data_IF_598228065825
#
_entry.id   IF_598228065825
#
_cell.length_a   1.000
_cell.length_b   1.000
_cell.length_c   1.000
_cell.angle_alpha   90.00
_cell.angle_beta   90.00
_cell.angle_gamma   90.00
#
_symmetry.space_group_name_H-M   'P 1'
#
loop_
_entity.id
_entity.type
_entity.pdbx_description
1 polymer ?
#
# COMPACT_ATOMS: atom_id res chain seq x y z
N UNK A 1 -12.39 0.27 4.47
CA UNK A 1 -12.68 2.04 5.34
C UNK A 1 -13.81 2.48 4.48
N UNK A 2 -14.74 2.68 4.85
CA UNK A 2 -16.53 3.03 4.87
C UNK A 2 -16.38 4.49 5.34
N UNK A 3 -17.18 5.83 4.49
CA UNK A 3 -16.92 7.03 4.77
C UNK A 3 -18.22 7.70 4.32
N UNK A 4 -19.36 8.34 5.04
CA UNK A 4 -20.29 8.53 5.08
C UNK A 4 -20.39 10.17 5.15
N UNK A 5 -20.55 11.07 4.60
CA UNK A 5 -20.52 12.40 5.14
C UNK A 5 -19.16 13.16 5.65
N UNK A 6 -19.31 13.18 7.30
CA UNK A 6 -18.64 13.17 8.17
C UNK A 6 -18.51 12.11 8.62
N UNK A 7 -18.94 11.13 8.91
CA UNK A 7 -19.24 9.67 9.60
C UNK A 7 -17.57 8.46 8.73
N UNK A 8 -16.96 8.00 9.73
CA UNK A 8 -16.23 7.21 9.01
C UNK A 8 -16.13 5.96 9.81
N UNK A 9 -15.73 5.05 9.53
CA UNK A 9 -15.91 3.53 10.18
C UNK A 9 -14.55 2.83 9.37
N UNK A 10 -13.55 2.37 10.62
CA UNK A 10 -12.77 1.71 9.73
C UNK A 10 -12.14 0.17 10.54
N UNK A 11 -12.17 -0.36 9.71
CA UNK A 11 -11.79 -2.04 9.89
C UNK A 11 -10.91 -2.54 9.69
N UNK A 12 -9.67 -3.52 11.01
CA UNK A 12 -8.65 -4.05 10.55
C UNK A 12 -8.69 -5.52 10.95
N UNK A 13 -8.70 -6.38 10.00
CA UNK A 13 -8.99 -7.96 10.47
C UNK A 13 -10.35 -8.16 10.88
N UNK A 14 -10.70 -9.27 11.88
CA UNK A 14 -11.56 -9.46 12.19
C UNK A 14 -11.82 -8.39 13.68
N UNK A 15 -11.66 -7.41 13.71
CA UNK A 15 -12.13 -6.49 14.81
C UNK A 15 -13.24 -5.45 14.77
N UNK A 16 -13.82 -5.30 16.03
CA UNK A 16 -15.02 -4.30 15.41
C UNK A 16 -14.63 -3.12 14.72
N UNK A 17 -15.37 -2.51 13.92
CA UNK A 17 -15.23 -1.46 13.81
C UNK A 17 -14.89 -0.43 14.40
N UNK A 18 -13.90 0.60 14.32
CA UNK A 18 -13.47 1.72 14.82
C UNK A 18 -14.15 2.77 14.31
N UNK A 19 -14.97 3.47 14.68
CA UNK A 19 -15.58 5.07 14.46
C UNK A 19 -15.06 6.11 14.67
N UNK A 20 -15.53 6.70 13.84
CA UNK A 20 -14.92 8.65 13.77
C UNK A 20 -15.76 9.22 13.14
N UNK A 21 -15.13 10.89 13.02
CA UNK A 21 -16.34 11.66 12.88
C UNK A 21 -15.06 12.81 12.53
N UNK A 22 -15.03 13.66 10.98
CA UNK A 22 -14.20 14.50 10.90
C UNK A 22 -14.81 15.90 11.57
N UNK A 23 -13.92 16.95 11.88
CA UNK A 23 -14.60 18.26 12.30
C UNK A 23 -14.94 19.17 11.42
N UNK A 24 -16.13 20.03 12.29
CA UNK A 24 -16.33 21.40 11.00
C UNK A 24 -17.38 21.23 10.61
N UNK A 25 -18.14 21.87 9.97
CA UNK A 25 -19.73 21.57 8.99
C UNK A 25 -19.05 21.07 7.55
N UNK A 26 -17.85 21.06 7.11
CA UNK A 26 -17.87 20.51 5.77
C UNK A 26 -18.11 18.46 5.46
N UNK A 27 -18.85 18.70 4.61
CA UNK A 27 -19.11 17.19 4.69
C UNK A 27 -18.89 16.13 3.82
N UNK A 28 -18.09 17.37 2.45
CA UNK A 28 -17.14 16.39 0.97
C UNK A 28 -16.22 16.08 1.75
N UNK A 29 -15.05 15.37 0.83
CA UNK A 29 -13.63 15.44 0.49
C UNK A 29 -13.70 15.58 -1.05
N UNK A 30 -12.67 16.71 -1.00
CA UNK A 30 -12.64 16.86 -2.54
C UNK A 30 -11.01 16.89 -2.59
N UNK A 31 -10.84 15.79 -3.39
CA UNK A 31 -9.61 15.80 -4.08
C UNK A 31 -9.11 16.10 -5.14
N UNK A 32 -8.13 16.57 -5.05
CA UNK A 32 -7.39 17.64 -6.24
C UNK A 32 -6.20 17.09 -7.10
N UNK A 33 -5.66 15.97 -6.34
CA UNK A 33 -4.47 15.50 -6.20
C UNK A 33 -4.85 13.68 -7.27
N UNK A 34 -3.84 13.35 -6.89
CA UNK A 34 -3.33 11.56 -7.49
C UNK A 34 -3.93 11.11 -5.73
N UNK A 35 -3.87 9.84 -6.41
CA UNK A 35 -3.97 8.89 -5.01
C UNK A 35 -2.83 7.76 -5.39
N UNK A 36 -1.57 8.23 -3.82
CA UNK A 36 -0.68 7.41 -4.03
C UNK A 36 -1.05 6.27 -2.91
N UNK A 37 -0.31 5.35 -3.52
CA UNK A 37 -0.15 3.80 -2.84
C UNK A 37 0.84 3.19 -2.30
N UNK A 38 1.35 2.76 -1.30
CA UNK A 38 2.68 2.20 -0.92
C UNK A 38 3.70 3.53 -0.49
N UNK A 39 3.80 4.53 -1.18
CA UNK A 39 4.59 5.95 -0.95
C UNK A 39 4.64 7.09 -2.12
N UNK A 40 5.10 8.18 -1.50
CA UNK A 40 5.18 9.21 -2.48
C UNK A 40 6.30 9.68 -2.71
N UNK A 41 6.59 10.54 -4.33
CA UNK A 41 8.12 10.36 -4.67
C UNK A 41 8.47 11.52 -4.45
N UNK A 42 8.12 12.38 -3.25
CA UNK A 42 8.76 13.46 -2.73
C UNK A 42 8.71 14.07 -1.78
N UNK A 43 9.13 13.07 -0.24
CA UNK A 43 8.40 13.39 1.03
C UNK A 43 9.05 14.83 1.52
N UNK A 44 10.09 15.08 0.38
CA UNK A 44 10.30 17.01 1.43
C UNK A 44 9.18 17.92 0.42
N UNK A 45 8.23 17.62 -0.17
CA UNK A 45 7.23 18.27 -0.53
C UNK A 45 6.00 17.88 -0.01
N UNK A 46 5.88 16.97 0.95
CA UNK A 46 4.90 16.58 2.27
C UNK A 46 5.21 16.65 3.72
N UNK A 47 5.95 17.71 4.15
CA UNK A 47 6.38 17.74 5.38
C UNK A 47 5.07 17.28 6.78
N UNK A 48 3.95 18.31 6.22
CA UNK A 48 2.87 18.08 7.20
C UNK A 48 2.40 16.80 7.59
N UNK A 49 2.86 15.55 6.53
CA UNK A 49 2.45 13.98 6.57
C UNK A 49 2.83 13.22 7.52
N UNK A 50 4.51 13.82 8.28
CA UNK A 50 5.27 13.64 9.02
C UNK A 50 6.12 11.67 8.49
N UNK A 51 5.81 11.38 7.25
CA UNK A 51 6.42 10.56 7.00
C UNK A 51 7.89 11.12 6.09
N UNK A 52 8.59 10.00 6.01
CA UNK A 52 9.82 10.00 5.44
C UNK A 52 10.25 8.80 5.26
N UNK A 53 9.22 8.02 4.85
CA UNK A 53 9.88 6.44 3.85
C UNK A 53 8.32 5.79 3.61
N UNK A 54 8.12 5.01 2.69
CA UNK A 54 7.34 4.27 2.13
C UNK A 54 7.09 3.03 2.85
N UNK A 55 5.76 2.26 2.81
CA UNK A 55 5.15 1.16 3.36
C UNK A 55 5.94 0.50 2.39
N UNK A 56 6.51 -1.09 3.01
CA UNK A 56 7.44 -1.96 2.56
C UNK A 56 6.56 -2.76 3.08
N UNK A 57 6.03 -3.78 2.45
CA UNK A 57 4.79 -5.09 2.16
C UNK A 57 4.08 -5.33 1.07
N UNK A 58 3.43 -6.28 0.94
CA UNK A 58 2.26 -7.04 -0.30
C UNK A 58 0.99 -5.95 0.58
N UNK A 59 0.21 -5.51 -0.70
CA UNK A 59 -0.57 -4.86 -0.79
C UNK A 59 -1.29 -5.84 -2.20
N UNK A 60 -3.11 -6.66 -1.35
CA UNK A 60 -3.81 -6.94 -2.59
C UNK A 60 -5.03 -6.51 -1.99
N UNK A 61 -5.92 -7.06 -2.92
CA UNK A 61 -7.43 -6.66 -2.65
C UNK A 61 -7.93 -5.63 -2.90
N UNK A 62 -7.32 -4.71 -3.72
CA UNK A 62 -7.43 -2.82 -3.50
C UNK A 62 -8.79 -2.86 -4.06
N UNK A 63 -10.13 -2.02 -3.22
CA UNK A 63 -11.33 -1.49 -3.93
C UNK A 63 -11.54 -0.27 -3.31
N UNK A 64 -11.84 0.64 -4.77
CA UNK A 64 -11.58 2.06 -4.38
C UNK A 64 -13.45 2.56 -4.65
N UNK A 65 -14.02 2.50 -4.16
CA UNK A 65 -15.75 2.94 -4.11
C UNK A 65 -16.46 1.85 -4.20
N UNK A 66 -16.26 0.86 -3.99
CA UNK A 66 -16.87 -0.80 -5.04
C UNK A 66 -15.65 -1.07 -6.23
N UNK A 67 -14.96 -0.57 -6.41
CA UNK A 67 -14.50 -0.77 -7.96
C UNK A 67 -13.00 -1.85 -7.72
N UNK A 68 -12.93 -2.61 -8.26
CA UNK A 68 -11.34 -3.43 -7.70
C UNK A 68 -10.22 -2.42 -8.76
N UNK A 69 -9.11 -2.56 -8.63
CA UNK A 69 -8.63 -1.69 -8.98
C UNK A 69 -7.17 -3.02 -8.96
N UNK A 70 -6.81 -2.98 -10.76
CA UNK A 70 -5.92 -4.38 -10.95
C UNK A 70 -4.46 -3.58 -11.09
N UNK A 71 -3.63 -4.07 -10.15
CA UNK A 71 -2.17 -3.11 -10.14
C UNK A 71 -1.61 -3.21 -11.38
N UNK A 72 -1.72 -3.99 -12.28
CA UNK A 72 -0.71 -4.70 -13.29
C UNK A 72 -1.33 -4.16 -14.48
N UNK A 73 -2.62 -3.12 -14.22
CA UNK A 73 -2.90 -1.74 -15.33
C UNK A 73 -2.32 -0.89 -15.87
N UNK A 74 -2.44 -0.78 -17.26
CA UNK A 74 -1.40 0.19 -18.24
C UNK A 74 -1.36 1.40 -17.51
N UNK A 75 -2.60 1.74 -16.74
CA UNK A 75 -2.39 3.41 -16.67
C UNK A 75 -1.73 3.53 -15.35
N UNK A 76 -1.84 2.66 -14.22
CA UNK A 76 -0.85 2.55 -13.25
C UNK A 76 0.40 3.30 -13.32
N UNK A 77 1.08 4.46 -12.80
CA UNK A 77 2.51 4.75 -12.30
C UNK A 77 3.15 3.69 -10.92
N UNK A 78 3.80 2.44 -11.63
CA UNK A 78 4.71 1.62 -10.46
C UNK A 78 5.72 2.26 -10.25
N UNK A 79 6.29 2.50 -9.33
CA UNK A 79 8.18 2.76 -9.04
C UNK A 79 8.60 2.04 -7.89
N UNK A 80 9.07 0.81 -8.14
CA UNK A 80 10.02 -0.04 -7.01
C UNK A 80 8.92 -0.97 -6.63
N UNK A 81 7.79 -1.53 -7.68
CA UNK A 81 7.21 -2.75 -6.89
C UNK A 81 7.74 -4.08 -8.02
N UNK A 82 7.50 -5.24 -6.73
CA UNK A 82 7.53 -6.51 -6.85
C UNK A 82 6.48 -7.21 -7.12
N UNK A 83 6.31 -8.21 -7.23
CA UNK A 83 5.57 -9.68 -6.89
C UNK A 83 5.32 -10.28 -5.67
N UNK A 84 4.46 -10.63 -4.96
CA UNK A 84 4.38 -11.11 -3.95
C UNK A 84 3.57 -12.61 -4.23
N UNK A 85 3.88 -13.83 -3.55
CA UNK A 85 5.28 -13.43 -3.01
C UNK A 85 6.82 -13.29 -3.87
N UNK A 86 7.76 -12.54 -2.97
CA UNK A 86 9.06 -12.22 -4.17
C UNK A 86 9.84 -13.19 -4.59
N UNK A 87 9.94 -14.82 -4.32
CA UNK A 87 10.86 -15.75 -4.40
C UNK A 87 10.09 -16.36 -5.57
N UNK A 88 9.09 -15.82 -6.47
CA UNK A 88 8.09 -16.39 -7.51
C UNK A 88 8.78 -16.00 -8.50
N UNK A 89 9.69 -14.86 -8.54
CA UNK A 89 9.82 -14.32 -9.79
C UNK A 89 11.36 -15.08 -9.85
N UNK A 90 12.02 -15.92 -9.07
CA UNK A 90 13.30 -16.60 -8.97
C UNK A 90 14.42 -15.26 -8.74
N UNK A 91 14.40 -14.17 -7.85
CA UNK A 91 15.49 -13.36 -7.93
C UNK A 91 17.00 -13.27 -7.79
N UNK A 92 17.48 -14.72 -6.60
CA UNK A 92 18.08 -15.69 -6.70
C UNK A 92 19.15 -16.12 -7.59
N UNK A 93 20.44 -15.61 -8.11
CA UNK A 93 21.23 -16.08 -9.19
C UNK A 93 22.18 -17.26 -8.66
N UNK A 94 22.88 -17.96 -9.56
CA UNK A 94 23.90 -18.94 -8.99
C UNK A 94 23.67 -19.71 -8.13
N UNK A 95 22.48 -20.60 -8.45
CA UNK A 95 22.16 -21.78 -7.71
C UNK A 95 21.53 -21.45 -6.05
N UNK A 96 21.45 -20.29 -5.92
CA UNK A 96 21.07 -19.57 -4.47
C UNK A 96 19.50 -20.20 -4.22
N UNK A 97 19.51 -20.22 -2.97
CA UNK A 97 18.14 -20.90 -2.60
C UNK A 97 17.24 -19.60 -1.81
N UNK A 98 16.27 -19.31 -2.59
CA UNK A 98 14.98 -17.77 -1.76
C UNK A 98 14.25 -18.30 -0.71
N UNK A 99 14.42 -17.23 0.15
CA UNK A 99 13.25 -17.56 0.66
C UNK A 99 12.41 -15.64 1.15
N UNK A 100 11.82 -15.98 1.46
CA UNK A 100 10.22 -14.65 1.57
C UNK A 100 10.61 -14.78 3.08
N UNK A 101 10.56 -13.61 3.14
CA UNK A 101 11.04 -12.40 4.35
C UNK A 101 9.76 -11.91 4.63
N UNK A 102 9.48 -11.93 6.17
CA UNK A 102 8.02 -11.52 6.99
C UNK A 102 7.98 -10.15 6.55
N UNK A 103 8.70 -9.14 6.12
CA UNK A 103 8.69 -7.75 5.88
C UNK A 103 8.35 -8.18 4.28
N UNK A 104 7.81 -8.60 3.72
CA UNK A 104 7.38 -9.08 1.95
C UNK A 104 8.57 -8.61 1.01
N UNK A 105 9.79 -8.79 1.54
CA UNK A 105 11.05 -8.72 0.59
C UNK A 105 11.36 -10.48 0.63
N UNK A 106 12.62 -10.58 0.26
CA UNK A 106 13.50 -11.95 0.03
C UNK A 106 14.97 -12.24 0.42
N UNK A 107 15.31 -13.23 0.71
CA UNK A 107 16.81 -13.39 1.23
C UNK A 107 17.10 -14.58 0.14
N UNK A 108 18.66 -14.59 0.24
CA UNK A 108 19.56 -15.48 -0.81
C UNK A 108 20.34 -15.79 0.42
N UNK A 109 19.86 -17.48 0.26
CA UNK A 109 21.14 -18.47 0.54
C UNK A 109 22.22 -18.72 -0.38
N UNK A 110 23.07 -18.26 -0.58
CA UNK A 110 24.30 -18.93 -1.70
C UNK A 110 25.13 -20.47 -0.66
N UNK A 111 24.90 -21.17 -1.58
CA UNK A 111 25.88 -22.49 -1.91
C UNK A 111 27.54 -22.16 -1.69
N UNK A 112 28.35 -22.80 -0.50
CA UNK A 112 29.63 -22.34 -1.04
C UNK A 112 30.01 -22.33 -1.77
#
# INVERSE_FOLDING_TARGET
LLRSLTQGSLIVGDLAPVNGTSQGKFQGLDLNEELYLGGYPDYGAIPKVGLSSGFIGCVRDLRIQGEEIIFHDLNLTAHGISHCPTCRDRPCQNGGQCHDSESSSYVCVCPA
#
